data_IF_470372227876
#
_entry.id   IF_470372227876
#
_cell.length_a   1.000
_cell.length_b   1.000
_cell.length_c   1.000
_cell.angle_alpha   90.00
_cell.angle_beta   90.00
_cell.angle_gamma   90.00
#
_symmetry.space_group_name_H-M   'P 1'
#
loop_
_entity.id
_entity.type
_entity.pdbx_description
1 polymer ?
#
# COMPACT_ATOMS: atom_id res chain seq x y z
N UNK A 1 45.45 29.91 -32.37
CA UNK A 1 43.84 29.13 -32.77
C UNK A 1 43.34 28.42 -32.55
N UNK A 2 42.05 28.18 -31.82
CA UNK A 2 41.63 27.65 -30.97
C UNK A 2 39.97 27.03 -31.35
N UNK A 3 40.15 25.64 -31.42
CA UNK A 3 39.19 24.67 -31.38
C UNK A 3 39.67 23.01 -30.74
N UNK A 4 38.64 22.53 -30.01
CA UNK A 4 37.16 22.79 -29.58
C UNK A 4 36.96 21.72 -28.92
N UNK A 5 37.12 21.22 -27.29
CA UNK A 5 36.67 20.49 -26.45
C UNK A 5 35.01 20.32 -26.31
N UNK A 6 34.57 19.15 -26.99
CA UNK A 6 33.11 18.67 -26.62
C UNK A 6 32.96 18.46 -25.39
N UNK A 7 32.10 19.34 -24.88
CA UNK A 7 31.78 18.82 -23.48
C UNK A 7 30.57 17.65 -23.69
N UNK A 8 30.43 16.73 -22.75
CA UNK A 8 28.71 16.02 -23.17
C UNK A 8 27.68 16.78 -22.33
N UNK A 9 26.79 16.79 -23.00
CA UNK A 9 25.63 16.87 -22.62
C UNK A 9 24.93 16.49 -21.28
N UNK A 10 24.78 17.72 -20.33
CA UNK A 10 24.27 17.49 -19.06
C UNK A 10 23.38 16.60 -19.04
N UNK A 11 23.52 15.87 -17.61
CA UNK A 11 22.15 15.38 -17.22
C UNK A 11 21.22 16.52 -16.86
N UNK A 12 20.22 15.78 -17.55
CA UNK A 12 18.78 16.54 -16.96
C UNK A 12 17.59 15.52 -17.65
N UNK A 13 17.78 14.63 -16.93
CA UNK A 13 16.77 13.72 -16.45
C UNK A 13 16.21 14.04 -14.56
N UNK A 14 16.66 14.99 -13.92
CA UNK A 14 15.94 14.85 -12.55
C UNK A 14 14.35 15.37 -13.00
N UNK A 15 13.88 14.75 -12.25
CA UNK A 15 12.43 14.83 -11.92
C UNK A 15 11.74 14.24 -12.74
N UNK A 16 11.20 12.83 -12.92
CA UNK A 16 10.29 11.96 -12.52
C UNK A 16 9.48 13.32 -11.61
N UNK A 17 8.67 14.08 -11.10
CA UNK A 17 7.82 14.55 -10.31
C UNK A 17 6.95 14.06 -10.33
N UNK A 18 6.78 12.66 -9.94
CA UNK A 18 5.75 11.57 -9.74
C UNK A 18 4.98 12.22 -8.84
N UNK A 19 3.62 13.04 -9.79
CA UNK A 19 2.96 13.33 -9.19
C UNK A 19 3.05 12.51 -7.91
N UNK A 20 2.01 13.41 -6.89
CA UNK A 20 2.26 12.54 -5.46
C UNK A 20 0.69 11.11 -5.46
N UNK A 21 0.81 10.28 -5.12
CA UNK A 21 -0.24 9.19 -4.94
C UNK A 21 -1.91 9.72 -4.38
N UNK A 22 -3.21 9.37 -5.31
CA UNK A 22 -4.11 10.07 -4.44
C UNK A 22 -4.22 8.61 -3.53
N UNK A 23 -3.54 8.93 -2.43
CA UNK A 23 -3.87 8.40 -1.20
C UNK A 23 -5.19 8.23 -0.69
N UNK A 24 -6.15 9.47 -1.29
CA UNK A 24 -7.71 9.39 -0.66
C UNK A 24 -8.13 8.42 -1.13
N UNK A 25 -8.38 8.33 -2.99
CA UNK A 25 -8.87 7.12 -3.66
C UNK A 25 -8.59 5.87 -3.54
N UNK A 26 -7.10 5.43 -3.51
CA UNK A 26 -6.77 4.44 -2.85
C UNK A 26 -6.54 4.07 -1.77
N UNK A 27 -6.87 5.05 -0.50
CA UNK A 27 -7.63 4.45 0.62
C UNK A 27 -9.20 4.14 0.93
N UNK A 28 -10.06 5.11 -0.21
CA UNK A 28 -11.32 4.69 -0.33
C UNK A 28 -11.59 3.00 -1.40
N UNK A 29 -10.59 2.88 -2.04
CA UNK A 29 -11.12 1.48 -2.43
C UNK A 29 -10.49 0.22 -1.60
N UNK A 30 -10.34 0.45 -0.50
CA UNK A 30 -9.98 -0.65 0.66
C UNK A 30 -11.32 -0.84 2.00
N UNK A 31 -12.46 0.12 1.60
CA UNK A 31 -13.10 0.87 3.15
C UNK A 31 -13.96 -0.53 2.63
N UNK A 32 -14.56 -0.43 1.41
CA UNK A 32 -15.68 -1.65 1.36
C UNK A 32 -15.40 -3.43 2.04
N UNK A 33 -14.41 -3.26 1.41
CA UNK A 33 -13.14 -4.99 2.28
C UNK A 33 -13.47 -4.59 3.98
N UNK A 34 -12.75 -3.83 4.23
CA UNK A 34 -12.35 -3.60 5.62
C UNK A 34 -13.95 -3.59 6.94
N UNK A 35 -14.84 -3.19 6.29
CA UNK A 35 -15.95 -2.59 6.80
C UNK A 35 -16.76 -3.88 6.77
N UNK A 36 -16.67 -5.00 6.11
CA UNK A 36 -17.78 -6.17 5.97
C UNK A 36 -16.09 -7.07 6.99
N UNK A 37 -15.08 -7.12 6.86
CA UNK A 37 -14.17 -7.93 7.65
C UNK A 37 -14.11 -7.47 9.54
N UNK A 38 -14.86 -6.20 9.92
CA UNK A 38 -14.57 -5.69 10.93
C UNK A 38 -16.00 -5.92 11.37
N UNK A 39 -17.46 -6.35 10.40
CA UNK A 39 -18.55 -6.58 10.50
C UNK A 39 -19.01 -7.06 11.97
N UNK A 40 -19.33 -7.06 13.13
CA UNK A 40 -19.51 -7.57 14.33
C UNK A 40 -20.98 -8.04 14.38
N UNK A 41 -21.80 -8.01 13.65
CA UNK A 41 -22.74 -8.02 13.48
C UNK A 41 -23.42 -9.44 13.06
N UNK A 42 -22.71 -10.76 12.88
CA UNK A 42 -22.65 -11.86 12.43
C UNK A 42 -23.17 -12.20 13.86
N UNK A 43 -24.52 -13.44 13.83
CA UNK A 43 -24.40 -14.16 15.53
C UNK A 43 -22.92 -14.69 16.15
N UNK A 44 -23.19 -14.83 17.21
CA UNK A 44 -22.29 -14.96 17.80
C UNK A 44 -21.21 -15.87 17.76
N UNK A 45 -21.41 -17.03 16.93
CA UNK A 45 -20.69 -17.92 16.24
C UNK A 45 -20.20 -18.07 14.72
N UNK A 46 -20.06 -16.87 14.35
CA UNK A 46 -19.91 -16.81 12.73
C UNK A 46 -18.75 -16.10 12.75
N UNK A 47 -17.78 -16.71 12.31
CA UNK A 47 -16.27 -15.83 11.71
C UNK A 47 -16.69 -14.82 11.16
N UNK A 48 -15.78 -13.34 11.36
CA UNK A 48 -15.95 -12.24 10.56
C UNK A 48 -15.59 -12.11 9.30
N UNK A 49 -14.44 -13.43 8.96
CA UNK A 49 -14.06 -13.66 7.73
C UNK A 49 -14.63 -14.55 6.85
N UNK A 50 -16.29 -14.68 7.48
CA UNK A 50 -17.54 -15.04 6.28
C UNK A 50 -18.16 -14.23 6.03
N UNK A 51 -18.20 -13.07 6.58
CA UNK A 51 -18.77 -11.80 6.09
C UNK A 51 -18.26 -11.19 4.43
N UNK A 52 -16.61 -11.25 4.68
CA UNK A 52 -16.01 -11.15 3.44
C UNK A 52 -16.52 -11.85 2.46
N UNK A 53 -16.72 -13.31 2.55
CA UNK A 53 -16.90 -14.07 1.91
C UNK A 53 -17.92 -14.27 0.93
N UNK A 54 -19.38 -13.93 1.93
CA UNK A 54 -20.24 -13.94 1.56
C UNK A 54 -20.48 -12.31 0.23
N UNK A 55 -20.12 -11.46 0.25
CA UNK A 55 -19.73 -10.44 -0.50
C UNK A 55 -18.91 -10.20 -1.82
N UNK A 56 -17.95 -10.95 -1.88
CA UNK A 56 -17.44 -11.13 -2.65
C UNK A 56 -16.83 -12.52 -2.76
N UNK A 57 -16.93 -13.06 -4.49
CA UNK A 57 -16.22 -14.42 -4.55
C UNK A 57 -15.13 -14.37 -4.98
N UNK A 58 -14.79 -15.69 -4.87
CA UNK A 58 -13.13 -16.25 -5.23
C UNK A 58 -12.39 -15.31 -6.13
N UNK A 59 -12.96 -15.28 -7.46
CA UNK A 59 -12.35 -14.10 -8.44
C UNK A 59 -12.34 -12.75 -8.05
N UNK A 60 -13.46 -12.21 -7.20
CA UNK A 60 -13.50 -10.81 -7.43
C UNK A 60 -12.05 -10.33 -5.99
N UNK A 61 -11.95 -11.20 -4.94
CA UNK A 61 -11.13 -11.34 -4.00
C UNK A 61 -9.68 -11.38 -4.93
N UNK A 62 -9.57 -11.74 -5.60
CA UNK A 62 -7.74 -12.16 -6.42
C UNK A 62 -7.53 -10.98 -7.33
N UNK A 63 -9.02 -10.13 -7.78
CA UNK A 63 -9.42 -9.19 -8.53
C UNK A 63 -8.45 -7.67 -7.35
N UNK A 64 -9.06 -7.85 -6.59
CA UNK A 64 -9.31 -6.80 -5.12
C UNK A 64 -7.61 -7.36 -5.04
N UNK A 65 -6.98 -8.31 -4.19
CA UNK A 65 -5.64 -8.65 -4.13
C UNK A 65 -4.95 -8.32 -4.83
N UNK A 66 -4.94 -8.33 -6.35
CA UNK A 66 -3.84 -7.49 -7.43
C UNK A 66 -4.30 -6.17 -7.41
N UNK A 67 -5.18 -5.46 -7.15
CA UNK A 67 -5.30 -3.99 -6.96
C UNK A 67 -4.55 -3.17 -5.84
N UNK A 68 -4.58 -4.15 -4.71
CA UNK A 68 -3.78 -3.48 -3.75
C UNK A 68 -2.21 -4.29 -3.78
N UNK A 69 -1.99 -5.24 -4.21
CA UNK A 69 -0.87 -5.31 -4.85
C UNK A 69 0.01 -3.67 -5.63
N UNK A 70 -0.98 -3.63 -6.25
CA UNK A 70 -0.19 -2.15 -7.38
C UNK A 70 -0.34 -1.23 -6.29
N UNK A 71 -1.46 -0.68 -4.97
CA UNK A 71 -1.02 0.47 -4.49
C UNK A 71 -0.42 0.14 -3.57
N UNK A 72 0.44 -0.90 -3.11
CA UNK A 72 1.33 -1.03 -1.93
C UNK A 72 2.70 -0.86 -2.60
N UNK A 73 2.77 -1.45 -4.00
CA UNK A 73 4.01 -1.27 -4.62
C UNK A 73 3.77 0.46 -4.88
N UNK A 74 3.17 1.38 -4.80
CA UNK A 74 2.73 2.47 -5.64
C UNK A 74 3.21 3.43 -4.20
N UNK A 75 2.56 2.99 -3.06
CA UNK A 75 2.53 3.89 -1.66
C UNK A 75 4.40 3.35 -0.80
N UNK A 76 4.52 2.08 -1.11
CA UNK A 76 5.94 1.60 -0.77
C UNK A 76 7.02 3.06 -0.66
N UNK A 77 7.40 3.39 -2.08
CA UNK A 77 8.29 4.55 -2.72
C UNK A 77 8.11 6.09 -1.78
N UNK A 78 6.09 6.43 -1.99
CA UNK A 78 5.87 7.42 -1.49
C UNK A 78 6.23 7.67 0.05
N UNK A 79 5.99 6.49 0.86
CA UNK A 79 5.70 6.81 2.25
C UNK A 79 7.51 6.44 2.65
N UNK A 80 8.28 6.00 2.34
CA UNK A 80 9.78 6.07 2.08
C UNK A 80 10.88 7.26 2.13
N UNK A 81 10.82 7.94 0.71
CA UNK A 81 10.74 8.99 0.65
C UNK A 81 10.40 10.00 1.50
N UNK A 82 9.01 10.31 2.16
CA UNK A 82 8.53 11.39 3.09
C UNK A 82 9.49 11.12 4.68
N UNK A 83 9.66 9.19 5.21
CA UNK A 83 9.89 9.11 6.02
C UNK A 83 11.54 9.57 5.93
N UNK A 84 12.43 9.39 4.88
CA UNK A 84 13.69 9.45 5.10
C UNK A 84 13.99 10.72 5.11
N UNK A 85 13.08 12.14 4.99
CA UNK A 85 13.20 13.25 5.16
C UNK A 85 13.29 13.61 6.81
N UNK A 86 12.93 12.94 7.67
CA UNK A 86 13.44 13.10 9.12
C UNK A 86 14.35 12.19 9.94
N UNK A 87 14.91 12.81 10.79
CA UNK A 87 16.32 12.52 11.49
C UNK A 87 15.82 10.91 11.85
N UNK A 88 16.70 9.79 11.50
CA UNK A 88 17.02 8.36 11.92
C UNK A 88 15.82 7.98 12.94
N UNK A 89 16.15 8.41 13.55
CA UNK A 89 15.43 7.72 15.18
C UNK A 89 14.18 8.54 15.60
N UNK A 90 13.84 9.23 14.13
CA UNK A 90 12.21 9.94 14.45
C UNK A 90 11.46 9.20 14.41
N UNK A 91 10.40 8.91 15.60
CA UNK A 91 9.05 8.14 15.78
C UNK A 91 8.83 7.92 14.46
N UNK A 92 8.32 8.96 14.04
CA UNK A 92 7.19 8.28 12.81
C UNK A 92 7.93 7.78 11.65
N UNK A 93 9.51 8.14 11.47
CA UNK A 93 10.33 7.88 10.29
C UNK A 93 10.45 6.12 11.00
N UNK A 94 10.68 5.50 12.36
CA UNK A 94 10.92 4.48 12.52
C UNK A 94 9.50 3.43 12.11
N UNK A 95 8.00 4.30 12.59
CA UNK A 95 7.42 3.32 12.78
C UNK A 95 6.85 3.21 11.21
N UNK A 96 7.06 4.25 10.17
CA UNK A 96 6.45 4.03 9.07
C UNK A 96 7.41 3.35 7.67
N UNK A 97 8.86 3.10 8.66
CA UNK A 97 9.78 1.97 7.73
C UNK A 97 9.24 0.35 8.11
N UNK A 98 9.28 0.66 9.41
CA UNK A 98 8.27 -0.93 9.89
C UNK A 98 7.23 -1.06 9.19
N UNK A 99 6.32 -0.18 8.66
CA UNK A 99 5.02 -0.44 8.15
C UNK A 99 5.43 -1.03 6.83
N UNK A 100 6.48 -0.31 6.23
CA UNK A 100 6.84 -0.63 4.82
C UNK A 100 7.17 -2.49 4.95
N UNK A 101 8.14 -2.28 6.11
CA UNK A 101 8.75 -4.22 5.89
C UNK A 101 7.39 -5.18 5.86
N UNK A 102 6.60 -4.80 6.96
CA UNK A 102 4.98 -5.68 6.79
C UNK A 102 4.68 -5.52 5.43
N UNK A 103 4.13 -4.48 4.61
CA UNK A 103 3.52 -4.36 3.54
C UNK A 103 4.72 -5.32 2.84
N UNK A 104 5.67 -5.45 2.79
CA UNK A 104 6.68 -6.04 1.32
C UNK A 104 6.95 -7.49 1.92
N UNK A 105 6.50 -8.21 3.43
CA UNK A 105 6.18 -9.37 3.20
C UNK A 105 4.83 -9.46 3.01
N UNK A 106 3.82 -8.84 3.18
CA UNK A 106 3.27 -9.48 2.38
C UNK A 106 2.30 -9.16 1.00
N UNK A 107 2.94 -8.58 0.11
CA UNK A 107 3.42 -8.58 -1.49
C UNK A 107 3.68 -10.34 -1.52
N UNK A 108 4.26 -10.77 -0.64
CA UNK A 108 5.14 -12.72 -1.38
C UNK A 108 4.12 -13.52 -0.80
N UNK A 109 2.53 -12.63 -0.37
CA UNK A 109 1.96 -14.10 -0.04
C UNK A 109 1.51 -14.15 -1.60
N UNK A 110 1.14 -15.17 -1.87
CA UNK A 110 0.09 -16.06 -3.18
C UNK A 110 -1.05 -15.69 -3.48
N UNK A 111 -1.55 -16.33 -4.75
CA UNK A 111 -3.15 -15.68 -4.64
C UNK A 111 -4.01 -16.85 -4.00
N UNK A 112 -3.43 -17.97 -3.21
CA UNK A 112 -4.30 -18.46 -2.46
C UNK A 112 -5.61 -19.61 -2.50
N UNK A 113 -4.81 -20.74 -2.42
CA UNK A 113 -6.10 -21.76 -2.78
C UNK A 113 -7.57 -22.12 -2.79
N UNK A 114 -8.04 -21.35 -1.73
CA UNK A 114 -9.40 -21.24 -0.83
C UNK A 114 -9.87 -20.02 -1.23
N UNK A 115 -11.27 -20.00 -0.81
CA UNK A 115 -11.80 -18.44 -0.43
C UNK A 115 -11.62 -17.94 0.52
N UNK A 116 -11.24 -18.83 1.52
CA UNK A 116 -10.87 -18.67 2.93
C UNK A 116 -9.40 -17.70 2.83
N UNK A 117 -8.22 -18.29 2.44
CA UNK A 117 -7.29 -17.96 1.91
C UNK A 117 -7.26 -16.99 0.92
N UNK A 118 -7.53 -16.77 0.11
CA UNK A 118 -7.96 -15.31 -0.70
C UNK A 118 -8.43 -14.41 -0.03
N UNK A 119 -9.75 -14.54 0.76
CA UNK A 119 -10.09 -13.74 1.67
C UNK A 119 -9.36 -12.64 2.81
N UNK A 120 -8.54 -13.78 3.28
CA UNK A 120 -7.24 -13.54 4.54
C UNK A 120 -6.38 -12.68 3.62
N UNK A 121 -5.96 -13.23 2.54
CA UNK A 121 -5.06 -12.20 1.40
C UNK A 121 -5.09 -10.99 1.02
N UNK A 122 -6.56 -10.42 0.38
CA UNK A 122 -7.04 -9.81 -0.05
C UNK A 122 -7.32 -8.60 1.35
N UNK A 123 -7.61 -8.61 2.66
CA UNK A 123 -7.95 -8.40 3.93
C UNK A 123 -6.59 -7.80 4.12
N UNK A 124 -5.47 -8.73 4.34
CA UNK A 124 -4.16 -8.49 4.77
C UNK A 124 -3.50 -7.06 4.06
N UNK A 125 -3.57 -7.54 2.62
CA UNK A 125 -3.13 -6.41 1.71
C UNK A 125 -4.02 -4.94 1.44
N UNK A 126 -5.34 -4.78 1.86
CA UNK A 126 -5.96 -3.72 2.04
C UNK A 126 -5.69 -3.01 3.94
N UNK A 127 -5.70 -3.59 4.95
CA UNK A 127 -5.06 -3.15 6.00
C UNK A 127 -3.58 -2.26 5.70
N UNK A 128 -2.64 -3.24 4.66
CA UNK A 128 -1.68 -2.99 4.60
C UNK A 128 -1.97 -1.21 3.66
N UNK A 129 -2.61 -1.40 2.78
CA UNK A 129 -2.85 0.22 2.19
C UNK A 129 -3.59 0.90 3.34
N UNK A 130 -4.43 0.53 3.56
CA UNK A 130 -4.81 1.39 4.82
C UNK A 130 -3.42 1.85 5.20
N UNK A 131 -3.00 1.87 5.96
CA UNK A 131 -1.61 1.62 6.99
C UNK A 131 -0.58 2.59 5.68
N UNK A 132 -0.17 2.23 5.14
CA UNK A 132 0.73 3.04 4.34
C UNK A 132 -0.02 4.47 3.93
N UNK A 133 -1.34 4.52 3.69
CA UNK A 133 -2.43 5.81 3.45
C UNK A 133 -1.90 6.49 4.28
N UNK A 134 -2.41 5.86 5.71
CA UNK A 134 -2.33 7.07 6.93
C UNK A 134 -1.03 7.50 7.15
N UNK A 135 0.59 6.40 7.30
CA UNK A 135 1.86 6.91 7.54
C UNK A 135 2.14 8.41 6.45
N UNK A 136 1.76 7.94 5.29
CA UNK A 136 1.68 9.37 3.89
C UNK A 136 1.51 10.23 4.50
N UNK A 137 -0.57 10.33 4.96
CA UNK A 137 -0.62 11.53 5.66
C UNK A 137 -0.10 12.13 6.85
N UNK A 138 0.19 11.22 7.05
CA UNK A 138 0.54 11.84 8.74
C UNK A 138 2.25 12.46 8.67
N UNK A 139 3.10 11.87 7.73
CA UNK A 139 4.40 12.61 6.76
C UNK A 139 4.08 13.51 5.97
N UNK A 140 3.18 14.24 5.65
CA UNK A 140 2.56 15.21 4.66
C UNK A 140 2.38 16.46 5.72
N UNK A 141 1.38 16.41 6.38
CA UNK A 141 0.69 17.34 7.64
C UNK A 141 1.91 17.56 8.09
N UNK A 142 2.80 18.12 8.10
CA UNK A 142 4.42 19.09 8.85
C UNK A 142 4.37 20.52 8.00
#
# INVERSE_FOLDING_TARGET
MSHATASPPGTAEAEHSALPPDVRAIRLSTILLLSMDTATATPADEDPRDAVRRHFSGPELAELATGYRTHIETLIPAVQARAELLPSRHPNRVSAMLCIGVARDQLRLGPGDSDAIRSAVATKLARSVQSLCRHYDRLVSR
#
